data_IF_846943903047
#
_entry.id   IF_846943903047
#
_cell.length_a   1.000
_cell.length_b   1.000
_cell.length_c   1.000
_cell.angle_alpha   90.00
_cell.angle_beta   90.00
_cell.angle_gamma   90.00
#
_symmetry.space_group_name_H-M   'P 1'
#
loop_
_entity.id
_entity.type
_entity.pdbx_description
1 polymer ?
#
# COMPACT_ATOMS: atom_id res chain seq x y z
N UNK A 1 -13.26 -6.25 -7.52
CA UNK A 1 -12.25 -7.67 -7.21
C UNK A 1 -12.01 -6.29 -5.76
N UNK A 2 -12.17 -7.06 -4.22
CA UNK A 2 -11.68 -5.94 -3.38
C UNK A 2 -10.51 -5.81 -3.52
N UNK A 3 -10.49 -4.05 -2.81
CA UNK A 3 -8.96 -3.79 -2.49
C UNK A 3 -7.78 -4.75 -2.10
N UNK A 4 -6.74 -4.76 -3.15
CA UNK A 4 -5.46 -5.60 -1.99
C UNK A 4 -4.87 -4.34 -1.20
N UNK A 5 -5.26 -3.43 -0.96
CA UNK A 5 -4.38 -2.89 0.10
C UNK A 5 -5.11 -1.57 0.54
N UNK A 6 -5.09 -1.14 1.71
CA UNK A 6 -6.88 0.08 2.19
C UNK A 6 -5.82 0.34 3.15
N UNK A 7 -5.57 1.64 3.64
CA UNK A 7 -4.93 3.01 4.02
C UNK A 7 -6.38 3.12 5.62
N UNK A 8 -5.91 2.50 6.76
CA UNK A 8 -6.53 3.04 7.58
C UNK A 8 -6.30 4.07 8.38
N UNK A 9 -7.22 5.09 8.74
CA UNK A 9 -6.85 6.41 9.06
C UNK A 9 -8.09 7.49 10.17
N UNK A 10 -7.35 7.26 10.78
CA UNK A 10 -8.56 8.22 12.02
C UNK A 10 -9.85 6.96 12.54
N UNK A 11 -9.80 5.70 12.30
CA UNK A 11 -10.77 4.95 11.72
C UNK A 11 -11.49 4.47 10.53
N UNK A 12 -11.24 5.42 10.08
CA UNK A 12 -11.92 4.82 8.39
C UNK A 12 -11.15 4.17 7.64
N UNK A 13 -11.29 3.70 6.93
CA UNK A 13 -11.13 2.55 5.88
C UNK A 13 -10.79 3.28 4.18
N UNK A 14 -9.75 3.84 3.68
CA UNK A 14 -9.72 4.83 2.80
C UNK A 14 -9.42 3.92 1.53
N UNK A 15 -10.42 3.19 0.82
CA UNK A 15 -9.71 2.55 -0.31
C UNK A 15 -9.25 3.69 -1.66
N UNK A 16 -9.21 3.35 -3.25
CA UNK A 16 -9.00 4.42 -3.94
C UNK A 16 -10.04 5.26 -3.59
N UNK A 17 -10.01 6.67 -4.06
CA UNK A 17 -11.24 8.05 -4.23
C UNK A 17 -12.22 7.08 -5.44
N UNK A 18 -13.13 7.76 -5.34
CA UNK A 18 -14.01 7.83 -6.54
C UNK A 18 -13.86 8.83 -7.57
N UNK A 19 -13.12 9.75 -7.12
CA UNK A 19 -12.79 11.19 -7.87
C UNK A 19 -12.02 11.95 -7.13
N UNK A 20 -11.67 13.02 -8.09
CA UNK A 20 -10.63 14.19 -7.28
C UNK A 20 -10.85 15.13 -6.34
N UNK A 21 -12.70 15.21 -5.94
CA UNK A 21 -12.53 15.32 -4.95
C UNK A 21 -12.70 14.99 -3.52
N UNK A 22 -13.20 13.76 -3.83
CA UNK A 22 -13.00 12.94 -2.82
C UNK A 22 -11.74 12.70 -2.46
N UNK A 23 -10.30 12.79 -3.54
CA UNK A 23 -8.84 12.52 -3.66
C UNK A 23 -8.76 14.08 -2.53
N UNK A 24 -9.15 14.83 -2.99
CA UNK A 24 -9.02 16.47 -2.04
C UNK A 24 -9.29 16.51 -1.07
N UNK A 25 -10.07 16.09 -0.39
CA UNK A 25 -10.78 15.94 0.50
C UNK A 25 -10.02 15.04 1.71
N UNK A 26 -9.44 14.04 1.19
CA UNK A 26 -8.84 13.20 1.54
C UNK A 26 -7.24 13.43 2.30
N UNK A 27 -7.07 14.29 0.83
CA UNK A 27 -5.74 15.17 1.10
C UNK A 27 -5.53 16.26 2.02
N UNK A 28 -6.66 16.96 2.19
CA UNK A 28 -7.11 17.93 3.26
C UNK A 28 -6.38 17.87 4.92
N UNK A 29 -7.16 15.77 5.02
CA UNK A 29 -7.01 15.32 6.18
C UNK A 29 -6.16 14.58 6.49
N UNK A 30 -5.25 14.43 5.58
CA UNK A 30 -3.76 13.52 5.81
C UNK A 30 -2.68 13.74 6.05
N UNK A 31 -2.68 15.36 5.48
CA UNK A 31 -1.39 16.59 5.96
C UNK A 31 -0.95 16.33 7.08
N UNK A 32 -0.12 16.37 6.83
CA UNK A 32 0.85 16.13 8.71
C UNK A 32 0.84 15.44 9.31
N UNK A 33 -0.35 14.16 9.61
CA UNK A 33 -0.51 13.03 10.00
C UNK A 33 0.01 11.83 9.52
N UNK A 34 -0.75 10.86 10.12
CA UNK A 34 0.26 9.26 10.02
C UNK A 34 -1.24 8.49 10.15
N UNK A 35 -1.41 7.38 8.71
CA UNK A 35 -2.34 6.58 8.69
C UNK A 35 -1.63 4.80 8.65
N UNK A 36 -1.99 3.83 8.53
CA UNK A 36 -1.53 2.70 8.64
C UNK A 36 -2.23 1.84 7.42
N UNK A 37 -0.78 2.05 6.18
CA UNK A 37 -1.46 0.99 5.40
C UNK A 37 -1.50 -0.45 5.39
N UNK A 38 -2.49 -0.72 5.05
CA UNK A 38 -2.97 -2.84 4.96
C UNK A 38 -2.56 -3.35 3.26
N UNK A 39 -2.12 -4.03 3.51
CA UNK A 39 -2.16 -5.23 2.34
C UNK A 39 -2.22 -6.82 2.81
N UNK A 40 -3.54 -7.34 2.26
CA UNK A 40 -3.58 -8.63 2.04
C UNK A 40 -2.90 -9.25 1.05
N UNK A 41 -2.56 -10.96 1.52
CA UNK A 41 -1.79 -11.41 0.83
C UNK A 41 -2.41 -12.92 0.74
N UNK A 42 -2.44 -13.17 -0.22
CA UNK A 42 -2.97 -14.72 -0.25
C UNK A 42 -2.08 -15.90 -0.86
N UNK A 43 -1.52 -16.82 -0.82
CA UNK A 43 -0.70 -17.39 -1.30
C UNK A 43 -1.81 -19.35 -1.64
N UNK A 44 -1.54 -19.51 -2.83
CA UNK A 44 -2.18 -21.09 -2.94
C UNK A 44 -0.97 -21.96 -3.45
N UNK A 45 -1.61 -22.91 -2.96
CA UNK A 45 -0.21 -24.39 -2.92
C UNK A 45 -1.21 -25.25 -3.99
N UNK A 46 -1.16 -24.68 -5.42
CA UNK A 46 -2.16 -25.88 -6.00
C UNK A 46 -2.24 -27.32 -6.11
N UNK A 47 -0.43 -27.69 -5.70
CA UNK A 47 -0.46 -29.35 -5.58
C UNK A 47 -0.95 -29.92 -4.66
N UNK A 48 -0.78 -29.27 -3.34
CA UNK A 48 -1.48 -29.45 -1.93
C UNK A 48 -3.02 -29.47 -1.53
N UNK A 49 -3.28 -28.24 -2.62
CA UNK A 49 -4.45 -27.98 -2.09
C UNK A 49 -5.20 -26.91 -0.80
N UNK A 50 -4.14 -26.32 -0.57
CA UNK A 50 -3.73 -25.50 0.82
C UNK A 50 -3.34 -23.90 0.29
N UNK A 51 -3.99 -23.69 1.22
CA UNK A 51 -3.59 -21.62 0.93
C UNK A 51 -3.61 -21.11 2.70
N UNK A 52 -3.07 -20.20 2.25
CA UNK A 52 -2.59 -18.81 3.90
C UNK A 52 -2.77 -17.75 3.11
N UNK A 53 -3.79 -17.08 4.29
CA UNK A 53 -4.25 -15.69 4.33
C UNK A 53 -3.13 -14.80 5.23
N UNK A 54 -2.42 -13.75 5.11
CA UNK A 54 -2.30 -13.28 5.49
C UNK A 54 -2.42 -11.58 5.74
N UNK A 55 -1.97 -10.81 6.18
CA UNK A 55 -1.94 -9.14 5.61
C UNK A 55 -0.65 -8.47 7.12
N UNK A 56 0.05 -7.73 5.90
CA UNK A 56 1.21 -6.67 6.68
C UNK A 56 0.45 -5.57 6.94
N UNK A 57 0.96 -4.63 7.78
CA UNK A 57 0.64 -3.25 8.62
C UNK A 57 1.68 -2.28 8.39
N UNK A 58 1.91 -0.98 7.69
CA UNK A 58 3.07 -0.15 7.71
C UNK A 58 2.28 1.06 7.97
N UNK A 59 3.32 1.78 8.72
CA UNK A 59 2.97 3.13 9.33
C UNK A 59 3.25 4.42 7.98
N UNK A 60 2.23 5.31 7.35
CA UNK A 60 2.59 6.34 6.64
C UNK A 60 2.53 7.67 7.37
N UNK A 61 3.43 8.47 7.54
CA UNK A 61 3.18 10.12 7.92
C UNK A 61 3.63 10.64 6.23
N UNK A 62 2.60 11.46 6.84
CA UNK A 62 2.46 12.28 5.13
C UNK A 62 2.85 14.03 5.40
N UNK A 63 3.53 13.86 5.30
CA UNK A 63 4.07 15.67 4.93
C UNK A 63 3.46 16.91 5.26
N UNK A 64 3.46 17.68 6.13
CA UNK A 64 2.11 18.77 6.30
C UNK A 64 2.15 19.36 4.22
N UNK A 65 1.66 19.55 3.54
CA UNK A 65 1.42 19.91 2.47
C UNK A 65 0.77 20.87 2.49
N UNK A 66 0.88 22.26 1.81
CA UNK A 66 0.08 23.69 1.11
C UNK A 66 -1.07 22.73 0.34
N UNK A 67 -2.26 23.79 0.14
CA UNK A 67 -3.31 23.50 -0.84
C UNK A 67 -3.29 23.52 -1.95
N UNK A 68 -2.45 24.29 -2.33
CA UNK A 68 -1.35 24.31 -4.15
C UNK A 68 -0.94 23.25 -4.19
N UNK A 69 -0.12 22.06 -3.32
CA UNK A 69 0.51 21.29 -3.35
C UNK A 69 -0.64 20.12 -3.57
N UNK A 70 -1.40 20.26 -2.65
CA UNK A 70 -3.09 19.03 -3.16
C UNK A 70 -3.40 19.30 -4.55
N UNK A 71 -3.36 20.67 -4.90
CA UNK A 71 -4.41 20.81 -6.11
C UNK A 71 -3.81 20.13 -7.28
N UNK A 72 -2.13 20.45 -7.15
CA UNK A 72 -1.42 20.45 -8.38
C UNK A 72 -0.82 18.66 -7.99
N UNK A 73 -0.92 17.96 -6.87
CA UNK A 73 -1.17 16.93 -7.09
C UNK A 73 -2.14 15.96 -7.94
N UNK A 74 -3.10 16.63 -7.25
CA UNK A 74 -4.61 15.94 -7.42
C UNK A 74 -4.94 16.20 -9.29
N UNK A 75 -4.59 17.53 -9.55
CA UNK A 75 -4.61 17.38 -11.15
C UNK A 75 -3.98 16.73 -12.11
N UNK A 76 -3.06 16.01 -11.41
CA UNK A 76 -2.31 15.26 -11.92
C UNK A 76 -2.75 13.75 -12.13
N UNK A 77 -3.70 13.52 -11.66
CA UNK A 77 -4.17 12.20 -11.43
C UNK A 77 -4.32 10.94 -10.88
N UNK A 78 -2.96 10.99 -10.68
CA UNK A 78 -2.23 10.12 -9.78
C UNK A 78 -2.86 9.59 -8.34
N UNK A 79 -3.26 10.52 -8.01
CA UNK A 79 -4.31 9.96 -6.59
C UNK A 79 -4.93 8.88 -7.02
N UNK A 80 -5.26 9.02 -7.94
CA UNK A 80 -7.03 8.44 -8.28
C UNK A 80 -6.79 6.84 -8.51
N UNK A 81 -5.60 6.28 -8.99
CA UNK A 81 -4.93 4.80 -9.11
C UNK A 81 -4.86 4.33 -8.01
N UNK A 82 -4.48 4.86 -7.13
CA UNK A 82 -4.02 4.01 -5.54
C UNK A 82 -4.82 4.30 -4.38
N UNK A 83 -4.33 3.46 -3.57
CA UNK A 83 -5.05 3.49 -2.01
C UNK A 83 -4.75 4.47 -1.25
N UNK A 84 -5.92 5.07 -0.53
CA UNK A 84 -5.44 6.06 0.46
C UNK A 84 -5.57 7.57 -0.53
N UNK A 85 -5.07 7.39 -2.24
CA UNK A 85 -4.89 9.11 -2.81
C UNK A 85 -3.44 9.05 -2.87
N UNK A 86 -2.83 7.96 -2.30
CA UNK A 86 -0.55 8.38 -2.45
C UNK A 86 -0.18 7.22 -2.94
N UNK A 87 1.09 7.47 -3.27
CA UNK A 87 2.28 6.14 -3.77
C UNK A 87 3.39 6.63 -3.31
N UNK A 88 4.47 5.73 -2.97
CA UNK A 88 5.62 5.93 -2.50
C UNK A 88 7.08 5.96 -3.89
N UNK A 89 6.26 5.26 -5.00
CA UNK A 89 6.90 4.92 -6.04
C UNK A 89 6.95 5.78 -7.37
N UNK A 90 6.10 7.18 -6.88
CA UNK A 90 4.93 7.85 -8.00
C UNK A 90 5.75 9.52 -7.41
N UNK A 91 4.48 10.09 -8.35
CA UNK A 91 4.68 11.74 -7.61
C UNK A 91 4.61 12.33 -6.46
N UNK A 92 3.29 11.60 -5.98
CA UNK A 92 3.25 11.35 -3.98
C UNK A 92 4.21 11.29 -3.06
N UNK A 93 5.41 10.81 -3.91
CA UNK A 93 6.52 10.21 -2.83
C UNK A 93 7.08 11.29 -2.32
N UNK A 94 7.21 12.32 -2.91
CA UNK A 94 7.50 13.21 -1.91
C UNK A 94 7.12 14.44 -1.07
N UNK A 95 5.59 14.02 -0.95
CA UNK A 95 4.36 13.66 0.49
C UNK A 95 4.34 13.20 0.99
N UNK A 96 5.13 12.05 1.26
CA UNK A 96 5.67 10.96 2.40
C UNK A 96 6.59 11.43 3.42
N UNK A 97 6.74 12.02 4.61
CA UNK A 97 7.72 12.45 5.01
C UNK A 97 8.22 11.25 6.27
N UNK A 98 7.84 9.76 6.31
CA UNK A 98 8.70 8.80 6.62
C UNK A 98 7.50 7.67 6.46
N UNK A 99 8.09 6.68 6.81
CA UNK A 99 7.58 5.35 6.53
C UNK A 99 8.05 4.31 8.21
N UNK A 100 7.17 3.60 8.90
CA UNK A 100 7.81 3.10 9.83
C UNK A 100 6.89 1.31 9.32
N UNK A 101 8.45 0.66 9.36
CA UNK A 101 6.64 -0.79 8.77
C UNK A 101 8.05 -1.25 7.58
N UNK A 102 7.30 -1.97 6.78
CA UNK A 102 8.01 -2.47 5.19
C UNK A 102 7.14 -1.54 4.23
N UNK A 103 8.37 -0.44 3.42
CA UNK A 103 7.85 -0.04 1.97
C UNK A 103 7.38 -1.03 1.02
N UNK A 104 7.70 -2.02 1.15
CA UNK A 104 7.42 -2.97 0.03
C UNK A 104 5.65 -3.14 0.04
N UNK A 105 5.01 -3.32 1.12
CA UNK A 105 3.93 -3.22 1.60
C UNK A 105 3.20 -1.92 1.27
N UNK A 106 3.32 -0.45 1.33
CA UNK A 106 3.23 0.54 0.67
C UNK A 106 2.87 0.62 -1.16
N UNK A 107 3.96 0.07 -1.57
CA UNK A 107 3.63 0.05 -3.01
C UNK A 107 2.71 -0.88 -3.42
N UNK A 108 1.94 -2.00 -2.11
CA UNK A 108 0.93 -3.11 -2.32
C UNK A 108 1.00 -4.43 -2.21
N UNK A 109 2.43 -4.83 -2.01
CA UNK A 109 3.22 -6.34 -1.93
C UNK A 109 4.19 -6.30 -1.17
N UNK A 110 4.01 -6.51 0.25
CA UNK A 110 4.98 -6.94 1.69
C UNK A 110 5.62 -8.42 0.83
N UNK A 111 7.33 -8.40 0.85
CA UNK A 111 7.93 -9.18 -0.11
C UNK A 111 8.38 -9.76 1.39
N UNK A 112 8.66 -9.18 2.28
CA UNK A 112 9.14 -10.02 3.23
C UNK A 112 8.17 -10.76 4.34
N UNK A 113 6.52 -10.55 4.40
CA UNK A 113 5.42 -11.11 4.63
C UNK A 113 5.84 -12.48 3.93
N UNK A 114 5.54 -12.24 2.56
CA UNK A 114 5.31 -13.35 1.01
C UNK A 114 6.22 -14.40 1.10
N UNK A 115 8.00 -14.27 1.66
CA UNK A 115 8.69 -15.17 1.81
C UNK A 115 8.42 -16.13 3.20
N UNK A 116 7.51 -15.53 4.36
CA UNK A 116 7.18 -16.30 5.67
C UNK A 116 6.17 -16.88 4.95
N UNK A 117 5.07 -16.49 4.53
CA UNK A 117 4.12 -17.15 3.86
C UNK A 117 4.32 -19.04 3.16
N UNK A 118 5.58 -18.35 2.27
CA UNK A 118 6.40 -19.44 1.56
C UNK A 118 6.99 -20.69 2.31
N UNK A 119 7.76 -20.05 3.23
CA UNK A 119 8.40 -20.80 4.54
C UNK A 119 7.36 -21.41 5.22
N UNK A 120 6.65 -20.87 5.84
CA UNK A 120 5.14 -21.46 6.29
C UNK A 120 4.54 -22.73 5.90
N UNK A 121 5.08 -22.68 4.22
CA UNK A 121 4.20 -23.78 3.28
C UNK A 121 5.31 -24.79 3.26
N UNK A 122 6.27 -24.54 3.40
CA UNK A 122 7.27 -25.04 3.28
C UNK A 122 8.98 -24.94 1.88
N UNK A 123 8.22 -24.25 1.53
CA UNK A 123 9.19 -23.34 0.19
C UNK A 123 10.51 -22.98 0.74
N UNK A 124 11.26 -22.86 0.03
CA UNK A 124 12.84 -22.17 0.66
C UNK A 124 12.68 -21.02 -0.79
N UNK A 125 12.58 -19.52 -0.07
CA UNK A 125 12.97 -18.97 -0.92
C UNK A 125 13.96 -18.56 -2.17
N UNK A 126 14.90 -18.80 -1.83
CA UNK A 126 15.88 -18.52 -2.26
C UNK A 126 16.04 -19.22 -3.84
N UNK A 127 15.35 -20.67 -3.92
CA UNK A 127 15.25 -21.54 -4.67
C UNK A 127 14.40 -21.19 -6.27
N UNK A 128 13.60 -19.77 -6.19
CA UNK A 128 13.13 -18.61 -6.65
C UNK A 128 14.21 -17.58 -7.70
N UNK A 129 15.33 -17.58 -7.47
CA UNK A 129 16.31 -16.74 -7.46
C UNK A 129 16.29 -17.45 -9.43
N UNK A 130 16.50 -18.69 -9.21
CA UNK A 130 17.28 -19.83 -10.83
C UNK A 130 15.96 -19.72 -11.72
N UNK A 131 14.91 -18.79 -12.02
CA UNK A 131 14.02 -18.82 -13.31
C UNK A 131 14.59 -17.83 -14.35
N UNK A 132 15.44 -18.75 -14.66
CA UNK A 132 15.62 -18.76 -16.31
C UNK A 132 16.06 -20.10 -16.40
N UNK A 133 14.72 -20.82 -17.77
CA UNK A 133 14.65 -21.57 -18.35
C UNK A 133 13.73 -21.51 -19.19
#
# INVERSE_FOLDING_TARGET
MPPRSILDFEGEVLGKPADAAEATERWYRMRGKSGVLHTGHCVVDTHREVWLGRSAATQVRFASVSDEEIEAYVASGEPLGVAGAFTIDGLGSAYVSGISGDPHNVVGISVPLLRLMFDELGFVWHEFWSGRD
#
